data_IF_763414874043
#
_entry.id   IF_763414874043
#
_cell.length_a   1.000
_cell.length_b   1.000
_cell.length_c   1.000
_cell.angle_alpha   90.00
_cell.angle_beta   90.00
_cell.angle_gamma   90.00
#
_symmetry.space_group_name_H-M   'P 1'
#
loop_
_entity.id
_entity.type
_entity.pdbx_description
1 polymer ?
#
# COMPACT_ATOMS: atom_id res chain seq x y z
N UNK A 1 -14.11 -22.25 17.56
CA UNK A 1 -12.66 -22.20 17.38
C UNK A 1 -12.53 -21.51 16.40
N UNK A 2 -11.05 -20.60 16.44
CA UNK A 2 -11.00 -19.68 15.73
C UNK A 2 -11.23 -18.94 15.13
N UNK A 3 -11.59 -17.62 16.08
CA UNK A 3 -11.86 -16.59 15.96
C UNK A 3 -10.49 -16.16 15.46
N UNK A 4 -9.97 -16.19 14.39
CA UNK A 4 -8.33 -15.83 14.83
C UNK A 4 -8.46 -14.39 14.60
N UNK A 5 -7.92 -14.10 16.06
CA UNK A 5 -8.14 -12.42 16.36
C UNK A 5 -7.13 -11.59 15.33
N UNK A 6 -8.53 -10.16 14.93
CA UNK A 6 -8.33 -8.91 14.61
C UNK A 6 -7.26 -8.21 14.69
N UNK A 7 -5.79 -8.76 15.20
CA UNK A 7 -5.03 -8.27 15.51
C UNK A 7 -4.81 -6.92 15.23
N UNK A 8 -5.19 -5.83 16.04
CA UNK A 8 -5.09 -4.05 16.27
C UNK A 8 -4.51 -3.76 17.15
N UNK A 9 -2.95 -4.07 16.22
CA UNK A 9 -1.65 -3.74 17.20
C UNK A 9 -1.87 -1.85 17.13
N UNK A 10 -2.35 -1.32 18.24
CA UNK A 10 -2.24 -0.23 18.89
C UNK A 10 -0.53 0.10 18.62
N UNK A 11 0.22 0.64 17.56
CA UNK A 11 0.99 0.67 17.31
C UNK A 11 1.44 2.43 17.17
N UNK A 12 2.09 2.76 17.47
CA UNK A 12 2.61 4.21 17.14
C UNK A 12 3.71 4.06 15.65
N UNK A 13 2.75 4.67 14.43
CA UNK A 13 3.54 4.05 13.21
C UNK A 13 4.53 5.31 13.13
N UNK A 14 5.90 5.72 12.99
CA UNK A 14 6.31 6.83 12.59
C UNK A 14 5.72 7.21 11.19
N UNK A 15 6.13 8.68 11.24
CA UNK A 15 5.21 9.31 10.12
C UNK A 15 5.79 9.13 8.76
N UNK A 16 7.08 8.25 8.71
CA UNK A 16 7.50 8.08 7.29
C UNK A 16 7.26 6.51 6.74
N UNK A 17 6.62 5.49 7.60
CA UNK A 17 6.07 4.35 7.53
C UNK A 17 4.29 4.61 7.29
N UNK A 18 3.50 5.81 7.64
CA UNK A 18 2.05 6.13 7.18
C UNK A 18 1.60 5.55 6.02
N UNK A 19 2.73 6.07 4.78
CA UNK A 19 2.09 5.71 3.18
C UNK A 19 2.44 4.90 2.56
N UNK A 20 3.33 3.69 3.16
CA UNK A 20 3.39 2.41 3.10
C UNK A 20 2.21 1.50 3.88
N UNK A 21 2.09 1.83 4.97
CA UNK A 21 1.27 0.88 5.22
C UNK A 21 -0.87 1.17 4.64
N UNK A 22 -0.95 2.36 4.19
CA UNK A 22 -2.30 2.77 3.56
C UNK A 22 -1.80 2.28 2.17
N UNK A 23 -0.59 1.94 1.20
CA UNK A 23 -0.77 1.20 0.33
C UNK A 23 -0.89 -0.10 0.44
N UNK A 24 -0.28 -0.67 1.61
CA UNK A 24 0.07 -2.26 1.86
C UNK A 24 -1.94 -2.52 2.27
N UNK A 25 -2.29 -1.61 3.11
CA UNK A 25 -4.20 -2.08 3.21
C UNK A 25 -4.71 -1.84 1.55
N UNK A 26 -4.55 -0.52 0.83
CA UNK A 26 -5.27 -0.02 0.00
C UNK A 26 -5.50 -1.09 -1.50
N UNK A 27 -3.91 -1.73 -1.67
CA UNK A 27 -4.01 -2.95 -2.47
C UNK A 27 -4.24 -4.05 -2.56
N UNK A 28 -5.00 -4.36 -0.87
CA UNK A 28 -5.47 -5.69 -1.14
C UNK A 28 -7.15 -5.72 -1.01
N UNK A 29 -7.30 -4.58 -1.61
CA UNK A 29 -8.92 -4.32 -2.32
C UNK A 29 -8.68 -4.32 -3.59
N UNK A 30 -9.62 -5.32 -4.43
CA UNK A 30 -9.75 -5.41 -5.93
C UNK A 30 -10.36 -4.50 -6.40
N UNK A 31 -11.27 -3.23 -5.82
CA UNK A 31 -11.22 -2.00 -6.42
C UNK A 31 -10.26 -1.31 -6.31
N UNK A 32 -9.27 -1.40 -5.53
CA UNK A 32 -8.17 -0.54 -5.03
C UNK A 32 -8.67 0.64 -4.27
N UNK A 33 -8.40 2.03 -4.46
CA UNK A 33 -9.02 3.31 -3.75
C UNK A 33 -8.62 4.71 -4.96
N UNK A 34 -9.47 5.33 -4.80
CA UNK A 34 -9.61 6.85 -5.32
C UNK A 34 -8.10 7.41 -5.25
N UNK A 35 -7.95 7.98 -6.10
CA UNK A 35 -6.23 8.82 -5.63
C UNK A 35 -6.35 9.81 -4.76
N UNK A 36 -7.82 10.44 -4.51
CA UNK A 36 -7.62 11.56 -3.41
C UNK A 36 -7.67 10.75 -1.76
N UNK A 37 -8.02 9.73 -2.05
CA UNK A 37 -7.95 9.15 -0.56
C UNK A 37 -6.51 8.69 -0.29
N UNK A 38 -5.47 8.55 -0.75
CA UNK A 38 -3.96 8.56 -0.55
C UNK A 38 -3.81 10.30 0.52
N UNK A 39 -4.09 11.27 0.04
CA UNK A 39 -3.98 12.40 0.43
C UNK A 39 -4.50 12.61 2.08
N UNK A 40 -6.30 12.38 2.04
CA UNK A 40 -7.03 12.37 3.01
C UNK A 40 -6.77 11.81 3.74
N UNK A 41 -6.23 10.58 3.59
CA UNK A 41 -5.73 9.64 4.72
C UNK A 41 -4.03 9.91 5.48
N UNK A 42 -3.31 10.19 4.71
CA UNK A 42 -2.21 10.33 4.99
C UNK A 42 -1.62 11.48 5.52
N UNK A 43 -2.05 12.61 4.59
CA UNK A 43 -1.47 13.81 4.73
C UNK A 43 -0.87 14.47 3.93
N UNK A 44 -0.29 13.00 2.92
CA UNK A 44 1.16 13.21 2.17
C UNK A 44 0.53 13.12 1.14
N UNK A 45 0.79 14.12 -0.61
CA UNK A 45 0.84 13.83 -1.55
C UNK A 45 1.08 12.44 -1.53
N UNK A 46 0.68 12.25 -2.89
CA UNK A 46 0.80 11.02 -3.84
C UNK A 46 2.02 10.92 -4.53
N UNK A 47 2.82 12.04 -5.10
CA UNK A 47 4.19 12.26 -5.49
C UNK A 47 5.06 11.49 -4.24
N UNK A 48 4.93 11.09 -3.24
CA UNK A 48 5.76 10.87 -2.42
C UNK A 48 6.06 9.12 -2.60
N UNK A 49 5.01 8.42 -3.45
CA UNK A 49 4.80 7.49 -3.44
C UNK A 49 5.04 6.96 -5.28
N UNK A 50 4.85 7.89 -5.75
CA UNK A 50 4.93 7.78 -7.19
C UNK A 50 6.01 7.18 -7.84
N UNK A 51 7.01 7.51 -7.29
CA UNK A 51 8.42 5.89 -8.02
C UNK A 51 7.87 4.52 -8.01
N UNK A 52 7.14 4.16 -6.66
CA UNK A 52 6.79 3.22 -7.04
C UNK A 52 5.19 2.98 -7.46
N UNK A 53 4.30 3.58 -7.52
CA UNK A 53 3.73 3.78 -8.33
C UNK A 53 4.13 3.11 -10.13
N UNK A 54 4.25 4.11 -10.40
CA UNK A 54 5.20 3.90 -12.13
C UNK A 54 6.20 2.15 -11.90
N UNK A 55 6.99 2.18 -11.09
CA UNK A 55 7.37 1.01 -11.27
C UNK A 55 6.38 -0.51 -11.28
N UNK A 56 5.43 -0.42 -10.12
CA UNK A 56 4.08 -1.52 -10.25
C UNK A 56 3.43 -1.20 -11.37
N UNK A 57 3.08 0.22 -12.54
CA UNK A 57 2.54 0.12 -13.49
C UNK A 57 2.85 -0.37 -14.48
N UNK A 58 5.05 -0.15 -14.89
CA UNK A 58 5.48 -0.91 -15.60
C UNK A 58 5.32 -2.19 -15.99
N UNK A 59 5.42 -2.85 -13.89
CA UNK A 59 5.02 -4.27 -14.01
C UNK A 59 3.90 -4.84 -14.90
N UNK A 60 3.51 -3.74 -14.65
CA UNK A 60 1.82 -4.52 -14.99
C UNK A 60 1.28 -5.07 -14.04
N UNK A 61 1.53 -4.97 -12.47
CA UNK A 61 0.97 -5.09 -11.40
C UNK A 61 -0.13 -4.27 -10.72
N UNK A 62 -0.55 -2.96 -11.29
CA UNK A 62 -1.39 -2.44 -11.23
C UNK A 62 -2.42 -1.24 -12.31
N UNK A 63 -3.59 -0.82 -12.28
CA UNK A 63 -3.78 0.28 -13.14
C UNK A 63 -4.42 1.08 -12.79
N UNK A 64 -4.17 2.09 -13.18
CA UNK A 64 -4.13 3.81 -12.77
C UNK A 64 -4.60 4.76 -13.63
N UNK A 65 -5.76 5.51 -12.93
CA UNK A 65 -5.91 6.95 -13.96
C UNK A 65 -5.77 8.27 -12.81
N UNK A 66 -6.35 9.01 -13.12
CA UNK A 66 -6.38 10.36 -12.32
C UNK A 66 -7.79 10.11 -11.14
N UNK A 67 -8.58 9.08 -11.24
CA UNK A 67 -9.38 8.85 -10.37
C UNK A 67 -9.11 7.77 -9.66
N UNK A 68 -8.37 6.93 -9.80
CA UNK A 68 -8.55 5.56 -9.46
C UNK A 68 -6.79 4.61 -9.28
N UNK A 69 -6.30 4.07 -8.71
CA UNK A 69 -5.47 3.13 -8.49
C UNK A 69 -5.91 1.58 -8.41
N UNK A 70 -5.71 0.57 -8.52
CA UNK A 70 -5.72 -0.71 -8.09
C UNK A 70 -5.10 -1.74 -8.67
N UNK A 71 -5.09 -2.92 -8.34
CA UNK A 71 -4.64 -4.39 -8.25
C UNK A 71 -4.64 -4.57 -9.76
N UNK A 72 -4.12 -4.85 -10.91
CA UNK A 72 -4.66 -5.74 -11.97
C UNK A 72 -4.65 -6.77 -11.65
N UNK A 73 -5.77 -7.76 -12.45
CA UNK A 73 -5.71 -9.10 -12.53
C UNK A 73 -4.35 -10.13 -12.11
N UNK A 74 -3.25 -9.52 -12.70
CA UNK A 74 -2.01 -9.30 -12.69
C UNK A 74 -1.44 -9.54 -11.39
N UNK A 75 -1.72 -8.25 -10.84
CA UNK A 75 -1.20 -7.52 -9.28
C UNK A 75 -2.30 -8.44 -8.47
N UNK A 76 -3.33 -9.20 -8.75
CA UNK A 76 -3.88 -9.46 -7.56
C UNK A 76 -3.50 -11.28 -7.25
N UNK A 77 -2.79 -11.98 -8.51
CA UNK A 77 -2.70 -13.16 -8.80
C UNK A 77 -0.98 -12.58 -8.02
N UNK A 78 -0.37 -11.60 -8.14
CA UNK A 78 0.72 -11.40 -7.88
C UNK A 78 1.57 -10.11 -6.56
N UNK A 79 0.15 -10.73 -6.20
CA UNK A 79 0.11 -9.58 -4.89
C UNK A 79 0.92 -9.40 -3.56
N UNK A 80 2.11 -10.25 -3.43
CA UNK A 80 3.35 -10.43 -2.78
C UNK A 80 4.14 -9.21 -3.27
N UNK A 81 4.51 -9.68 -4.86
CA UNK A 81 5.53 -8.66 -5.52
C UNK A 81 5.16 -7.50 -5.27
N UNK A 82 3.54 -6.95 -5.96
CA UNK A 82 3.22 -5.82 -5.62
C UNK A 82 3.31 -5.02 -4.60
N UNK A 83 3.05 -5.83 -3.42
CA UNK A 83 3.07 -5.32 -1.84
C UNK A 83 4.26 -5.00 -1.39
N UNK A 84 5.39 -6.00 -2.26
CA UNK A 84 7.29 -5.49 -1.75
C UNK A 84 7.37 -4.17 -2.34
N UNK A 85 7.13 -3.62 -3.89
CA UNK A 85 7.31 -3.04 -4.32
C UNK A 85 7.41 -1.20 -3.29
N UNK A 86 6.42 -1.48 -2.36
CA UNK A 86 6.41 -0.09 -1.22
C UNK A 86 6.82 -0.52 -0.18
N UNK A 87 7.26 -1.86 0.54
CA UNK A 87 8.19 -2.23 1.37
C UNK A 87 9.45 -1.74 1.22
N UNK A 88 9.90 -1.73 -0.16
CA UNK A 88 11.49 -1.46 -0.34
C UNK A 88 11.73 -0.13 -0.35
N UNK A 89 12.50 0.00 0.63
CA UNK A 89 13.03 1.28 1.60
C UNK A 89 12.28 2.19 2.32
N UNK A 90 11.09 1.33 3.09
CA UNK A 90 10.43 1.62 4.09
C UNK A 90 11.62 1.14 5.35
N UNK A 91 11.62 2.53 6.29
CA UNK A 91 12.70 1.88 7.66
C UNK A 91 12.28 0.51 8.13
N UNK A 92 13.29 -0.04 8.64
CA UNK A 92 12.93 -1.28 8.49
C UNK A 92 12.10 -0.99 10.12
N UNK A 93 10.86 -1.98 9.80
CA UNK A 93 9.61 -2.06 11.30
C UNK A 93 10.48 -2.66 12.29
N UNK A 94 10.90 -2.02 13.32
CA UNK A 94 11.86 -1.74 14.29
C UNK A 94 11.14 -3.58 15.21
N UNK A 95 12.07 -4.54 15.12
CA UNK A 95 11.22 -5.52 15.84
C UNK A 95 11.17 -5.12 16.96
N UNK A 96 9.92 -4.94 17.45
CA UNK A 96 9.57 -5.04 18.99
C UNK A 96 10.50 -5.74 19.61
N UNK A 97 11.34 -5.89 20.62
CA UNK A 97 12.31 -6.59 21.52
C UNK A 97 11.26 -7.13 23.14
#
# INVERSE_FOLDING_TARGET
LLSKDSLIEDREVPANEIPFEFMLNALRLVEGFPTTLFAERTGLALATVEAKLAKAENQGLIERDWKRIRPSARGRLFLNELLQIFLEGAPARSSAA
#
